data_IF_635261565412
#
_entry.id   IF_635261565412
#
_cell.length_a   1.000
_cell.length_b   1.000
_cell.length_c   1.000
_cell.angle_alpha   90.00
_cell.angle_beta   90.00
_cell.angle_gamma   90.00
#
_symmetry.space_group_name_H-M   'P 1'
#
loop_
_entity.id
_entity.type
_entity.pdbx_description
1 polymer ?
#
# COMPACT_ATOMS: atom_id res chain seq x y z
N UNK A 1 51.00 22.56 2.40
CA UNK A 1 50.18 24.01 2.52
C UNK A 1 49.11 24.53 4.04
N UNK A 2 49.96 24.62 4.95
CA UNK A 2 49.22 24.35 6.37
C UNK A 2 48.66 25.78 6.60
N UNK A 3 47.48 26.22 5.92
CA UNK A 3 46.99 27.45 6.43
C UNK A 3 46.59 27.47 7.95
N UNK A 4 47.52 28.79 8.45
CA UNK A 4 47.52 29.46 10.05
C UNK A 4 45.55 29.96 9.86
N UNK A 5 45.31 29.08 10.83
CA UNK A 5 43.70 29.55 11.30
C UNK A 5 44.35 30.65 12.51
N UNK A 6 44.49 32.16 12.30
CA UNK A 6 44.45 32.80 13.04
C UNK A 6 43.25 32.91 13.70
N UNK A 7 43.35 32.42 15.07
CA UNK A 7 42.50 32.75 15.83
C UNK A 7 42.63 34.13 16.84
N UNK A 8 41.45 34.78 16.16
CA UNK A 8 41.40 35.91 16.99
C UNK A 8 40.94 35.59 18.53
N UNK A 9 41.46 36.26 19.74
CA UNK A 9 40.95 36.77 20.86
C UNK A 9 39.23 36.92 21.23
N UNK A 10 38.07 36.53 20.58
CA UNK A 10 37.19 36.62 20.95
C UNK A 10 36.78 35.88 22.64
N UNK A 11 36.23 36.29 23.08
CA UNK A 11 35.18 36.17 24.34
C UNK A 11 34.86 34.57 24.51
N UNK A 12 35.58 33.92 25.60
CA UNK A 12 35.42 32.79 25.52
C UNK A 12 34.10 32.04 25.83
N UNK A 13 33.42 33.53 26.05
CA UNK A 13 31.18 32.75 26.04
C UNK A 13 30.78 32.44 24.94
N UNK A 14 31.56 32.50 23.57
CA UNK A 14 30.89 31.48 22.70
C UNK A 14 31.27 30.77 21.89
N UNK A 15 32.04 29.91 22.39
CA UNK A 15 32.58 28.53 21.90
C UNK A 15 31.69 27.74 22.00
N UNK A 16 30.78 27.27 22.62
CA UNK A 16 29.97 26.05 22.68
C UNK A 16 29.43 26.38 21.50
N UNK A 17 28.46 28.16 21.36
CA UNK A 17 27.78 27.95 20.20
C UNK A 17 27.46 28.00 19.00
N UNK A 18 29.00 28.03 18.89
CA UNK A 18 29.49 27.49 17.26
C UNK A 18 29.70 26.58 16.84
N UNK A 19 30.52 25.46 17.99
CA UNK A 19 30.06 23.91 17.85
C UNK A 19 28.70 23.37 18.27
N UNK A 20 27.97 23.83 18.49
CA UNK A 20 26.66 23.13 18.13
C UNK A 20 25.96 23.45 17.02
N UNK A 21 26.37 25.10 16.87
CA UNK A 21 26.26 25.30 15.06
C UNK A 21 26.35 24.72 14.17
N UNK A 22 28.28 24.15 14.36
CA UNK A 22 28.44 23.52 13.02
C UNK A 22 28.51 22.24 12.88
N UNK A 23 27.93 21.33 14.66
CA UNK A 23 27.71 20.02 14.62
C UNK A 23 26.15 19.72 14.13
N UNK A 24 25.05 20.74 14.26
CA UNK A 24 23.59 21.02 13.99
C UNK A 24 23.76 21.00 12.29
N UNK A 25 24.76 21.25 11.32
CA UNK A 25 24.77 21.52 9.76
C UNK A 25 25.37 19.73 9.48
N UNK A 26 26.79 19.44 10.32
CA UNK A 26 27.54 18.36 9.20
C UNK A 26 26.42 16.94 10.18
N UNK A 27 25.82 17.46 10.86
CA UNK A 27 25.21 15.81 11.43
C UNK A 27 23.77 15.06 10.46
N UNK A 28 23.06 16.08 9.83
CA UNK A 28 22.17 15.47 8.71
C UNK A 28 22.59 14.97 7.65
N UNK A 29 24.18 15.97 6.93
CA UNK A 29 24.50 15.29 5.96
C UNK A 29 25.25 13.57 5.49
N UNK A 30 25.89 13.68 7.30
CA UNK A 30 26.32 12.33 7.21
C UNK A 30 25.68 11.24 7.73
N UNK A 31 24.20 11.12 8.35
CA UNK A 31 23.09 10.50 8.28
C UNK A 31 22.62 9.93 6.90
N UNK A 32 22.43 11.17 5.88
CA UNK A 32 21.79 11.03 4.44
C UNK A 32 23.11 9.59 3.97
N UNK A 33 24.29 10.03 4.21
CA UNK A 33 25.01 9.38 3.19
C UNK A 33 25.54 8.03 3.51
N UNK A 34 25.12 7.75 4.98
CA UNK A 34 24.90 6.58 5.61
C UNK A 34 24.07 5.44 5.38
N UNK A 35 22.58 6.08 5.09
CA UNK A 35 21.74 5.45 4.57
C UNK A 35 21.42 5.31 3.19
N UNK A 36 22.09 6.31 2.06
CA UNK A 36 22.35 5.44 0.73
C UNK A 36 23.58 4.79 1.22
N UNK A 37 24.15 4.26 1.74
CA UNK A 37 25.47 3.37 1.25
C UNK A 37 24.94 2.24 1.92
N UNK A 38 23.93 1.78 2.82
CA UNK A 38 23.65 0.92 3.59
C UNK A 38 22.65 0.01 2.34
N UNK A 39 21.89 0.82 1.64
CA UNK A 39 20.60 0.19 0.59
C UNK A 39 21.58 -0.05 -0.38
N UNK A 40 22.39 0.39 -1.46
CA UNK A 40 23.09 0.34 -1.98
C UNK A 40 23.90 -1.13 -1.81
N UNK A 41 24.72 -1.55 -0.60
CA UNK A 41 25.10 -2.58 -0.05
C UNK A 41 23.90 -3.91 0.22
N UNK A 42 22.95 -3.70 0.54
CA UNK A 42 22.23 -4.70 0.12
C UNK A 42 21.78 -4.89 -1.05
N UNK A 43 21.60 -4.04 -2.30
CA UNK A 43 21.27 -4.42 -3.79
C UNK A 43 22.26 -4.95 -4.28
N UNK A 44 23.46 -4.90 -3.80
CA UNK A 44 24.83 -5.49 -4.10
C UNK A 44 25.25 -7.42 -3.90
N UNK A 45 25.33 -7.00 -2.45
CA UNK A 45 25.02 -8.33 -1.91
C UNK A 45 23.68 -9.45 -2.74
N UNK A 46 22.73 -9.19 -3.13
CA UNK A 46 21.76 -9.82 -3.77
C UNK A 46 21.98 -10.00 -5.11
N UNK A 47 22.30 -8.91 -5.98
CA UNK A 47 23.01 -9.34 -7.35
C UNK A 47 24.42 -10.08 -7.35
N UNK A 48 25.03 -10.61 -6.14
CA UNK A 48 26.13 -11.20 -5.95
C UNK A 48 25.76 -12.77 -5.86
N UNK A 49 24.65 -12.78 -4.96
CA UNK A 49 23.90 -14.02 -4.76
C UNK A 49 23.26 -14.77 -5.85
N UNK A 50 22.77 -14.13 -6.57
CA UNK A 50 22.15 -14.34 -8.17
C UNK A 50 23.44 -14.44 -9.21
N UNK A 51 24.21 -13.86 -8.99
CA UNK A 51 25.43 -14.10 -10.35
C UNK A 51 26.15 -15.39 -9.58
N UNK A 52 26.26 -15.92 -8.28
CA UNK A 52 26.70 -17.20 -8.04
C UNK A 52 25.71 -18.19 -8.32
N UNK A 53 24.12 -18.04 -8.26
CA UNK A 53 23.43 -19.12 -8.98
C UNK A 53 23.59 -19.02 -10.24
N UNK A 54 23.66 -18.26 -11.00
CA UNK A 54 23.69 -18.38 -12.39
C UNK A 54 24.92 -18.89 -13.25
N UNK A 55 25.65 -18.86 -12.02
CA UNK A 55 27.37 -19.34 -12.44
C UNK A 55 27.76 -20.75 -11.97
N UNK A 56 26.67 -21.46 -10.69
CA UNK A 56 26.49 -22.50 -10.57
C UNK A 56 25.59 -23.33 -11.72
N UNK A 57 24.76 -22.75 -12.19
CA UNK A 57 23.62 -23.36 -13.62
C UNK A 57 24.21 -23.19 -14.78
N UNK A 58 25.44 -22.36 -15.04
CA UNK A 58 26.14 -22.38 -16.44
C UNK A 58 27.22 -23.07 -16.76
N UNK A 59 27.41 -24.09 -15.78
CA UNK A 59 28.16 -25.11 -15.89
C UNK A 59 27.42 -26.82 -15.72
N UNK A 60 26.18 -26.35 -15.58
CA UNK A 60 25.35 -27.30 -15.59
C UNK A 60 24.09 -28.12 -16.78
N UNK A 61 24.22 -28.98 -17.46
CA UNK A 61 22.80 -28.78 -18.50
C UNK A 61 21.97 -28.77 -17.54
N UNK A 62 20.95 -28.09 -17.49
CA UNK A 62 19.58 -27.51 -16.88
C UNK A 62 18.88 -28.61 -17.13
N UNK A 63 19.10 -29.14 -18.38
CA UNK A 63 17.79 -30.36 -18.64
C UNK A 63 18.26 -31.84 -18.36
N UNK A 64 19.19 -31.99 -18.22
CA UNK A 64 19.94 -32.79 -17.26
C UNK A 64 20.04 -32.74 -15.85
N UNK A 65 20.47 -31.79 -15.09
CA UNK A 65 19.96 -31.37 -13.80
C UNK A 65 18.31 -31.62 -13.39
N UNK A 66 17.10 -30.95 -14.10
CA UNK A 66 15.85 -30.98 -14.12
C UNK A 66 15.67 -32.50 -14.56
N UNK A 67 16.10 -32.97 -14.85
CA UNK A 67 15.77 -34.77 -14.75
C UNK A 67 16.18 -35.89 -13.95
N UNK A 68 17.20 -35.26 -13.17
CA UNK A 68 17.49 -36.14 -12.20
C UNK A 68 17.07 -35.83 -10.77
N UNK A 69 16.74 -34.31 -10.49
CA UNK A 69 16.05 -33.88 -9.76
C UNK A 69 15.35 -32.47 -9.25
N UNK A 70 14.29 -32.02 -9.69
CA UNK A 70 13.42 -31.12 -9.80
C UNK A 70 13.54 -30.44 -8.64
N UNK A 71 13.76 -31.06 -7.28
CA UNK A 71 14.05 -30.01 -6.01
C UNK A 71 15.21 -29.39 -5.63
N UNK A 72 15.92 -29.52 -6.03
CA UNK A 72 17.26 -28.28 -6.64
C UNK A 72 16.94 -27.40 -7.35
N UNK A 73 16.54 -27.62 -8.29
CA UNK A 73 16.09 -26.02 -9.17
C UNK A 73 15.18 -25.28 -8.22
N UNK A 74 13.73 -26.16 -7.61
CA UNK A 74 12.79 -25.58 -6.84
C UNK A 74 13.55 -24.40 -5.81
N UNK A 75 14.53 -25.26 -5.22
CA UNK A 75 14.80 -24.55 -3.49
C UNK A 75 16.26 -23.30 -4.48
N UNK A 76 16.84 -23.47 -5.78
CA UNK A 76 17.79 -22.46 -6.31
C UNK A 76 16.88 -21.85 -6.81
N UNK A 77 15.27 -21.69 -7.22
CA UNK A 77 14.40 -21.02 -7.79
C UNK A 77 13.85 -19.67 -6.45
N UNK A 78 13.67 -20.47 -5.25
CA UNK A 78 13.28 -19.86 -3.88
C UNK A 78 14.15 -19.23 -3.22
N UNK A 79 15.52 -20.00 -2.69
CA UNK A 79 16.55 -18.99 -2.74
C UNK A 79 16.87 -17.57 -3.54
N UNK A 80 16.29 -18.12 -4.73
CA UNK A 80 17.15 -16.59 -5.88
C UNK A 80 16.04 -15.83 -5.65
N UNK A 81 14.98 -15.98 -5.53
CA UNK A 81 13.56 -15.04 -5.34
C UNK A 81 13.72 -13.72 -4.09
N UNK A 82 13.38 -12.70 -3.97
CA UNK A 82 12.48 -11.45 -2.79
C UNK A 82 11.39 -12.31 -2.30
N UNK A 83 11.64 -13.30 -1.90
CA UNK A 83 10.60 -14.22 -1.36
C UNK A 83 10.93 -14.40 -0.02
N UNK A 84 11.82 -13.59 0.99
CA UNK A 84 11.65 -13.88 2.57
C UNK A 84 10.71 -12.69 3.35
N UNK A 85 9.40 -13.45 3.11
CA UNK A 85 8.36 -12.66 4.06
C UNK A 85 7.80 -13.58 4.96
N UNK A 86 8.31 -13.85 6.46
CA UNK A 86 8.22 -14.51 7.16
C UNK A 86 6.80 -14.50 7.44
N UNK A 87 6.02 -15.26 6.94
CA UNK A 87 4.46 -15.84 7.29
C UNK A 87 4.51 -17.03 7.87
N UNK A 88 3.33 -17.18 8.64
CA UNK A 88 3.14 -18.32 9.66
C UNK A 88 2.83 -19.80 8.35
N UNK A 89 2.30 -19.18 7.37
CA UNK A 89 2.06 -20.45 6.55
C UNK A 89 2.95 -20.29 5.43
N UNK A 90 3.98 -19.77 5.09
CA UNK A 90 5.25 -20.00 3.97
C UNK A 90 5.30 -21.28 3.57
N UNK A 91 5.77 -22.46 4.74
CA UNK A 91 6.54 -23.35 4.94
C UNK A 91 4.83 -24.63 3.78
N UNK A 92 3.66 -24.40 4.32
CA UNK A 92 2.80 -25.17 3.85
C UNK A 92 2.63 -24.25 2.15
N UNK A 93 2.43 -23.42 1.91
CA UNK A 93 2.56 -22.77 0.89
C UNK A 93 3.78 -22.91 -0.15
N UNK A 94 4.59 -23.37 0.20
CA UNK A 94 5.82 -23.48 -0.61
C UNK A 94 5.97 -25.39 -0.52
N UNK A 95 5.41 -26.28 0.09
CA UNK A 95 5.24 -27.91 -0.34
C UNK A 95 3.94 -27.82 -1.24
N UNK A 96 2.90 -27.13 -0.92
CA UNK A 96 1.88 -26.86 -2.41
C UNK A 96 2.41 -26.42 -3.35
N UNK A 97 3.16 -25.91 -3.16
CA UNK A 97 3.49 -24.99 -4.55
C UNK A 97 4.79 -25.73 -5.11
N UNK A 98 5.64 -26.65 -4.28
CA UNK A 98 5.95 -27.50 -4.95
C UNK A 98 5.36 -29.00 -5.20
N UNK A 99 4.63 -29.36 -5.14
CA UNK A 99 4.02 -30.98 -5.08
C UNK A 99 3.23 -29.88 -6.62
N UNK A 100 2.64 -28.83 -6.58
CA UNK A 100 1.78 -28.53 -7.77
C UNK A 100 3.11 -28.63 -8.89
N UNK A 101 3.94 -27.82 -9.02
CA UNK A 101 5.05 -27.96 -9.81
C UNK A 101 5.17 -29.49 -10.07
N UNK A 102 5.92 -30.20 -9.36
CA UNK A 102 6.36 -31.57 -9.63
C UNK A 102 5.13 -32.09 -10.72
N UNK A 103 4.00 -32.00 -10.61
CA UNK A 103 2.79 -32.41 -11.55
C UNK A 103 2.52 -31.47 -12.96
N UNK A 104 2.97 -30.01 -12.50
CA UNK A 104 2.91 -28.95 -13.73
C UNK A 104 4.23 -28.88 -14.42
N UNK A 105 5.13 -29.01 -13.89
CA UNK A 105 6.25 -28.67 -14.63
C UNK A 105 6.82 -29.56 -16.40
N UNK A 106 6.14 -30.16 -16.55
CA UNK A 106 6.01 -31.06 -18.06
C UNK A 106 5.43 -29.77 -18.90
N UNK A 107 3.97 -29.25 -18.27
CA UNK A 107 3.47 -28.13 -18.98
C UNK A 107 4.07 -27.02 -18.82
N UNK A 108 5.51 -26.77 -18.79
CA UNK A 108 5.98 -25.48 -18.69
C UNK A 108 6.84 -25.28 -20.04
N UNK A 109 6.64 -24.12 -20.88
CA UNK A 109 7.15 -23.92 -22.41
C UNK A 109 7.57 -22.46 -21.77
N UNK A 110 9.28 -22.72 -22.07
CA UNK A 110 9.96 -21.14 -22.25
C UNK A 110 9.19 -20.44 -23.34
N UNK A 111 8.91 -20.95 -24.42
CA UNK A 111 8.50 -19.96 -25.46
C UNK A 111 6.91 -19.23 -24.99
N UNK A 112 6.37 -19.73 -24.34
CA UNK A 112 4.98 -18.73 -23.56
C UNK A 112 5.33 -17.42 -22.90
N UNK A 113 6.70 -17.42 -22.38
CA UNK A 113 7.28 -16.37 -21.28
C UNK A 113 8.73 -15.62 -22.35
N UNK A 114 8.73 -14.64 -22.00
CA UNK A 114 9.54 -13.11 -22.92
C UNK A 114 10.68 -14.09 -23.63
N UNK A 115 10.75 -13.69 -25.39
CA UNK A 115 12.30 -14.25 -26.33
C UNK A 115 13.37 -13.92 -25.51
N UNK A 116 13.18 -12.86 -24.57
CA UNK A 116 14.89 -12.79 -23.74
C UNK A 116 14.82 -12.57 -22.90
N UNK A 117 14.25 -13.46 -22.14
CA UNK A 117 14.47 -13.89 -20.38
C UNK A 117 15.11 -15.28 -20.17
N UNK A 118 15.80 -15.58 -19.80
CA UNK A 118 16.69 -16.77 -19.10
C UNK A 118 15.54 -17.78 -18.71
N UNK A 119 15.91 -19.04 -18.87
CA UNK A 119 14.90 -20.45 -18.68
C UNK A 119 15.05 -19.79 -17.03
N UNK A 120 15.94 -19.73 -16.15
CA UNK A 120 15.15 -19.36 -14.62
C UNK A 120 14.16 -18.14 -14.48
N UNK A 121 14.63 -17.45 -15.49
CA UNK A 121 13.69 -16.21 -14.70
C UNK A 121 12.34 -16.57 -15.09
N UNK A 122 12.06 -17.17 -16.17
CA UNK A 122 10.71 -17.89 -16.52
C UNK A 122 10.32 -18.64 -15.98
N UNK A 123 11.06 -19.51 -15.45
CA UNK A 123 10.48 -20.84 -14.24
C UNK A 123 10.30 -19.87 -12.84
N UNK A 124 11.30 -18.82 -12.47
CA UNK A 124 10.62 -17.99 -11.10
C UNK A 124 9.36 -17.50 -11.25
N UNK A 125 9.02 -16.72 -13.04
CA UNK A 125 8.12 -16.19 -12.74
C UNK A 125 6.99 -16.93 -12.62
N UNK A 126 7.21 -17.61 -13.20
CA UNK A 126 6.06 -18.99 -13.35
C UNK A 126 5.68 -19.34 -11.75
N UNK A 127 6.61 -20.14 -11.30
CA UNK A 127 6.25 -20.73 -10.06
C UNK A 127 5.57 -19.35 -8.95
N UNK A 128 5.80 -18.54 -8.86
CA UNK A 128 5.98 -17.38 -8.26
C UNK A 128 4.11 -16.97 -8.40
N UNK A 129 3.83 -17.16 -9.45
CA UNK A 129 2.08 -16.72 -9.79
C UNK A 129 1.74 -17.92 -8.84
N UNK A 130 2.11 -19.06 -8.89
CA UNK A 130 1.01 -20.27 -8.32
C UNK A 130 1.26 -20.23 -6.49
N UNK A 131 2.73 -19.75 -6.58
CA UNK A 131 3.22 -19.02 -4.84
C UNK A 131 2.36 -18.00 -4.08
N UNK A 132 2.31 -17.01 -4.89
CA UNK A 132 1.35 -16.13 -4.50
C UNK A 132 0.04 -16.37 -4.50
N UNK A 133 -0.61 -17.09 -5.47
CA UNK A 133 -2.09 -17.81 -5.24
C UNK A 133 -2.19 -18.82 -3.72
N UNK A 134 -1.30 -19.76 -3.77
CA UNK A 134 -1.18 -20.50 -2.32
C UNK A 134 -1.41 -19.70 -1.27
N UNK A 135 -0.50 -18.51 -0.96
CA UNK A 135 -0.28 -17.56 -0.15
C UNK A 135 -1.86 -17.38 0.15
N UNK A 136 -2.69 -16.62 -0.86
CA UNK A 136 -3.39 -16.01 -1.11
C UNK A 136 -4.96 -16.74 -0.35
N UNK A 137 -4.58 -18.08 -1.04
CA UNK A 137 -5.53 -19.20 -0.80
C UNK A 137 -5.76 -19.31 1.09
N UNK A 138 -4.28 -19.68 1.58
CA UNK A 138 -3.89 -19.72 3.08
C UNK A 138 -4.47 -18.66 3.60
N UNK A 139 -4.20 -17.43 3.50
CA UNK A 139 -4.19 -16.60 4.13
C UNK A 139 -6.46 -16.18 4.44
N UNK A 140 -7.24 -16.57 3.07
CA UNK A 140 -8.34 -16.49 3.03
C UNK A 140 -8.66 -17.56 3.72
N UNK A 141 -8.50 -18.70 4.28
CA UNK A 141 -8.63 -19.77 4.85
C UNK A 141 -8.14 -19.18 6.54
N UNK A 142 -7.05 -18.89 6.91
CA UNK A 142 -6.78 -17.95 8.55
C UNK A 142 -7.86 -17.38 8.06
N UNK A 143 -8.76 -16.21 7.23
CA UNK A 143 -9.29 -15.30 7.99
C UNK A 143 -10.99 -15.81 8.08
N UNK A 144 -11.61 -17.36 7.80
CA UNK A 144 -12.50 -17.74 7.62
C UNK A 144 -13.69 -17.56 6.74
N UNK A 145 -12.89 -16.49 5.60
CA UNK A 145 -13.50 -16.09 4.35
C UNK A 145 -13.53 -17.51 2.98
N UNK A 146 -12.85 -18.20 3.14
CA UNK A 146 -12.89 -19.59 2.33
C UNK A 146 -14.33 -19.85 2.04
N UNK A 147 -15.54 -19.80 2.93
CA UNK A 147 -16.93 -19.86 3.02
C UNK A 147 -17.63 -19.17 2.34
N UNK A 148 -17.32 -17.79 1.84
CA UNK A 148 -17.59 -16.88 0.96
C UNK A 148 -17.61 -16.79 -0.14
N UNK A 149 -16.64 -17.56 -1.13
CA UNK A 149 -16.05 -17.29 -2.70
C UNK A 149 -17.05 -18.08 -2.83
N UNK A 150 -17.84 -19.28 -3.19
CA UNK A 150 -18.02 -20.39 -3.69
C UNK A 150 -19.73 -21.12 -3.78
N UNK A 151 -21.14 -20.48 -2.77
CA UNK A 151 -22.33 -20.92 -2.43
C UNK A 151 -23.31 -20.00 -3.10
N UNK A 152 -24.30 -20.11 -4.19
CA UNK A 152 -25.12 -19.78 -3.97
C UNK A 152 -26.17 -21.02 -4.01
N UNK A 153 -27.28 -20.99 -3.06
CA UNK A 153 -27.82 -22.00 -2.34
C UNK A 153 -28.86 -22.33 -3.90
N UNK A 154 -28.85 -24.09 -3.99
CA UNK A 154 -29.57 -24.35 -5.25
C UNK A 154 -31.22 -24.64 -4.71
N UNK A 155 -31.52 -23.24 -5.22
CA UNK A 155 -33.55 -23.95 -4.60
C UNK A 155 -33.83 -24.76 -5.80
N UNK A 156 -34.21 -26.35 -5.66
CA UNK A 156 -34.90 -27.11 -6.04
C UNK A 156 -36.37 -27.11 -5.53
N UNK A 157 -37.71 -27.02 -6.66
CA UNK A 157 -39.03 -26.58 -6.37
C UNK A 157 -39.17 -28.60 -6.10
N UNK A 158 -40.03 -28.41 -4.99
CA UNK A 158 -40.25 -30.28 -4.56
C UNK A 158 -41.19 -30.24 -5.71
N UNK A 159 -41.38 -31.48 -6.11
CA UNK A 159 -41.82 -32.02 -7.62
C UNK A 159 -43.37 -31.89 -7.23
N UNK A 160 -44.06 -32.30 -6.07
CA UNK A 160 -44.85 -32.72 -5.77
C UNK A 160 -45.92 -31.31 -5.10
N UNK A 161 -45.89 -30.19 -4.67
CA UNK A 161 -46.22 -28.99 -3.59
C UNK A 161 -45.63 -27.51 -4.72
N UNK A 162 -44.47 -27.44 -5.57
CA UNK A 162 -43.82 -26.32 -6.82
C UNK A 162 -43.50 -24.82 -5.64
N UNK A 163 -42.99 -25.93 -4.37
CA UNK A 163 -42.27 -25.06 -3.37
C UNK A 163 -41.07 -25.46 -3.27
N UNK A 164 -40.05 -23.98 -3.06
CA UNK A 164 -38.83 -23.86 -3.56
C UNK A 164 -37.93 -24.44 -1.76
N UNK A 165 -37.38 -25.60 -2.00
CA UNK A 165 -36.55 -26.33 -1.00
C UNK A 165 -35.39 -25.66 -1.45
N UNK A 166 -34.50 -25.54 0.00
CA UNK A 166 -32.98 -25.78 -0.26
C UNK A 166 -32.31 -27.11 -0.09
N UNK A 167 -31.72 -27.70 -1.54
CA UNK A 167 -30.89 -28.75 -0.78
C UNK A 167 -29.46 -28.84 -1.07
N UNK A 168 -29.31 -28.95 0.33
CA UNK A 168 -27.73 -29.05 0.91
C UNK A 168 -26.79 -30.23 0.54
N UNK A 169 -27.16 -31.10 0.38
CA UNK A 169 -26.18 -32.28 -0.30
C UNK A 169 -25.76 -32.28 -2.02
N UNK A 170 -26.18 -31.49 -2.55
CA UNK A 170 -25.57 -31.78 -4.04
C UNK A 170 -24.67 -30.80 -4.83
N UNK A 171 -23.88 -30.49 -4.27
CA UNK A 171 -22.58 -29.88 -5.12
C UNK A 171 -21.31 -30.16 -6.13
N UNK A 172 -21.61 -29.20 -7.11
CA UNK A 172 -20.45 -29.75 -7.87
C UNK A 172 -19.94 -28.55 -8.71
N UNK A 173 -18.69 -28.62 -8.96
CA UNK A 173 -18.72 -27.06 -9.05
C UNK A 173 -18.30 -27.43 -11.14
N UNK A 174 -18.71 -26.20 -11.58
CA UNK A 174 -18.25 -25.33 -13.04
C UNK A 174 -18.55 -24.19 -13.48
N UNK A 175 -16.92 -24.13 -14.22
CA UNK A 175 -16.60 -23.00 -14.95
C UNK A 175 -17.76 -21.81 -15.76
N UNK A 176 -18.31 -20.66 -15.89
CA UNK A 176 -18.73 -20.18 -16.78
C UNK A 176 -18.04 -19.67 -18.01
N UNK A 177 -18.84 -20.09 -19.14
CA UNK A 177 -18.83 -19.61 -20.22
C UNK A 177 -19.99 -18.32 -20.83
N UNK A 178 -19.22 -17.40 -20.53
CA UNK A 178 -19.92 -16.09 -20.79
C UNK A 178 -20.88 -16.26 -22.62
N UNK A 179 -21.71 -16.20 -22.92
CA UNK A 179 -22.61 -15.78 -24.45
C UNK A 179 -23.22 -14.83 -23.86
N UNK A 180 -23.24 -14.02 -25.41
CA UNK A 180 -23.06 -13.06 -25.49
C UNK A 180 -24.88 -11.97 -25.65
N UNK A 181 -25.57 -11.26 -24.81
CA UNK A 181 -26.41 -10.46 -24.46
C UNK A 181 -27.09 -9.94 -26.19
N UNK A 182 -28.00 -10.27 -26.82
CA UNK A 182 -28.48 -9.51 -27.66
C UNK A 182 -30.39 -8.93 -27.19
N UNK A 183 -30.52 -7.76 -27.27
CA UNK A 183 -31.97 -7.12 -27.58
C UNK A 183 -32.63 -7.02 -26.60
N UNK A 184 -32.86 -5.76 -26.20
CA UNK A 184 -34.46 -5.26 -25.42
C UNK A 184 -34.10 -5.32 -24.19
N UNK A 185 -33.83 -4.06 -23.47
CA UNK A 185 -33.46 -4.39 -22.25
C UNK A 185 -34.89 -4.00 -21.21
N UNK A 186 -35.47 -4.80 -20.87
CA UNK A 186 -36.58 -4.59 -20.18
C UNK A 186 -36.26 -5.49 -18.84
N UNK A 187 -36.29 -5.10 -17.42
CA UNK A 187 -35.53 -6.00 -16.01
C UNK A 187 -37.31 -6.13 -15.45
N UNK A 188 -37.40 -7.19 -15.36
CA UNK A 188 -39.11 -7.82 -14.60
C UNK A 188 -38.09 -8.17 -12.96
N UNK A 189 -38.79 -7.35 -11.77
CA UNK A 189 -38.67 -7.69 -10.24
C UNK A 189 -38.99 -8.97 -9.88
N UNK A 190 -38.85 -9.50 -8.45
CA UNK A 190 -39.12 -10.88 -8.18
C UNK A 190 -40.53 -11.15 -8.04
N UNK A 191 -41.98 -10.06 -8.13
CA UNK A 191 -43.15 -10.08 -8.20
C UNK A 191 -43.42 -10.29 -9.53
N UNK A 192 -42.72 -10.44 -10.22
CA UNK A 192 -43.34 -11.03 -11.87
C UNK A 192 -43.53 -8.92 -12.83
N UNK A 193 -43.64 -8.00 -12.39
CA UNK A 193 -43.57 -6.40 -12.78
C UNK A 193 -42.62 -5.84 -13.46
N UNK A 194 -42.58 -5.50 -14.87
CA UNK A 194 -41.76 -5.16 -15.77
C UNK A 194 -41.60 -3.81 -15.83
N UNK A 195 -40.32 -3.36 -15.05
CA UNK A 195 -39.96 -1.71 -14.68
C UNK A 195 -38.76 -1.24 -15.90
N UNK A 196 -39.33 -0.52 -16.13
CA UNK A 196 -38.65 0.68 -17.31
C UNK A 196 -37.31 1.26 -16.46
N UNK A 197 -36.16 0.85 -17.52
CA UNK A 197 -34.79 1.95 -16.87
C UNK A 197 -35.10 3.07 -16.36
N UNK A 198 -36.48 3.82 -16.01
CA UNK A 198 -36.19 5.37 -15.73
C UNK A 198 -37.03 5.51 -14.21
N UNK A 199 -37.33 4.45 -13.84
CA UNK A 199 -37.95 4.05 -12.07
C UNK A 199 -36.75 3.75 -10.98
N UNK A 200 -35.44 4.09 -11.32
CA UNK A 200 -34.43 3.76 -10.57
C UNK A 200 -33.83 5.50 -9.92
N UNK A 201 -34.56 5.84 -9.56
CA UNK A 201 -34.11 7.84 -8.97
C UNK A 201 -34.64 7.55 -7.83
N UNK A 202 -33.96 7.42 -6.67
CA UNK A 202 -34.00 8.33 -5.51
C UNK A 202 -34.71 9.16 -5.05
N UNK A 203 -35.19 9.36 -3.65
CA UNK A 203 -36.17 11.10 -3.96
C UNK A 203 -35.02 12.39 -3.92
N UNK A 204 -33.51 11.66 -3.86
CA UNK A 204 -32.45 12.69 -4.08
C UNK A 204 -31.83 12.68 -5.69
N UNK A 205 -32.66 11.97 -6.22
CA UNK A 205 -32.10 12.29 -7.94
C UNK A 205 -30.79 11.30 -8.48
N UNK A 206 -30.58 10.48 -7.95
CA UNK A 206 -29.53 9.75 -8.02
C UNK A 206 -29.58 8.31 -8.30
N UNK A 207 -29.24 7.98 -9.60
CA UNK A 207 -28.81 6.42 -10.31
C UNK A 207 -27.78 5.67 -9.87
N UNK A 208 -27.56 4.44 -9.33
CA UNK A 208 -26.85 3.76 -9.16
C UNK A 208 -26.40 2.68 -10.24
N UNK A 209 -25.44 3.00 -10.79
CA UNK A 209 -24.65 2.01 -11.99
C UNK A 209 -23.74 1.14 -11.15
N UNK A 210 -24.34 -0.54 -11.08
CA UNK A 210 -23.05 -1.27 -10.29
C UNK A 210 -22.01 -1.89 -11.06
N UNK A 211 -21.06 -0.73 -11.11
CA UNK A 211 -19.76 -1.25 -11.64
C UNK A 211 -18.45 -0.15 -11.20
N UNK A 212 -18.44 -0.85 -9.64
CA UNK A 212 -17.23 -0.13 -9.06
C UNK A 212 -16.15 -0.96 -8.42
N UNK A 213 -14.90 -1.74 -8.99
CA UNK A 213 -13.75 -1.80 -8.54
C UNK A 213 -13.05 -0.61 -8.50
N UNK A 214 -13.26 0.23 -7.79
CA UNK A 214 -12.27 1.81 -7.15
C UNK A 214 -11.74 1.54 -6.35
N UNK A 215 -10.24 1.67 -6.15
CA UNK A 215 -9.18 1.11 -4.99
C UNK A 215 -9.64 2.46 -4.27
N UNK A 216 -9.22 1.52 -2.73
CA UNK A 216 -9.07 2.32 -1.30
C UNK A 216 -8.58 3.46 -1.34
N UNK A 217 -7.21 4.10 -2.07
CA UNK A 217 -7.11 5.66 -2.07
C UNK A 217 -8.32 6.08 -2.46
N UNK A 218 -9.32 6.23 -4.09
CA UNK A 218 -10.08 6.98 -4.27
C UNK A 218 -10.67 7.05 -3.37
N UNK A 219 -10.98 6.20 -1.78
CA UNK A 219 -11.79 6.11 -0.66
C UNK A 219 -11.36 7.36 -0.08
N UNK A 220 -10.19 7.56 0.04
CA UNK A 220 -9.64 8.20 1.66
C UNK A 220 -9.21 9.53 0.70
N UNK A 221 -9.72 9.81 -0.28
CA UNK A 221 -9.91 10.70 -1.23
C UNK A 221 -11.32 11.70 -1.27
N UNK A 222 -12.01 10.77 -1.08
CA UNK A 222 -13.63 10.47 -1.77
C UNK A 222 -14.58 10.93 -0.64
N UNK A 223 -13.88 11.34 0.95
CA UNK A 223 -14.53 12.16 1.91
C UNK A 223 -14.27 13.93 1.53
N UNK A 224 -14.92 14.15 0.87
CA UNK A 224 -14.68 15.68 0.37
C UNK A 224 -14.19 16.07 0.99
N UNK A 225 -13.01 16.50 0.70
CA UNK A 225 -11.76 17.55 1.61
C UNK A 225 -12.72 19.00 1.17
N UNK A 226 -12.17 19.50 2.50
CA UNK A 226 -13.24 20.81 2.74
C UNK A 226 -12.85 21.98 1.27
N UNK A 227 -14.14 22.25 0.79
CA UNK A 227 -13.01 23.24 -0.29
C UNK A 227 -12.19 24.12 -0.53
N UNK A 228 -11.46 24.51 0.43
CA UNK A 228 -10.42 25.48 1.08
C UNK A 228 -9.36 23.98 0.89
N UNK A 229 -9.22 22.72 1.36
CA UNK A 229 -7.77 22.11 0.90
C UNK A 229 -7.61 21.44 0.21
N UNK A 230 -8.74 21.45 -0.51
CA UNK A 230 -9.03 21.26 -2.58
C UNK A 230 -8.48 21.93 -3.13
N UNK A 231 -8.65 23.51 -2.62
CA UNK A 231 -7.70 24.59 -3.25
C UNK A 231 -6.80 24.89 -3.41
N UNK A 232 -6.29 24.84 -2.10
CA UNK A 232 -5.05 24.85 -1.65
C UNK A 232 -4.03 23.49 -2.14
N UNK A 233 -4.49 22.58 -2.63
CA UNK A 233 -3.86 20.72 -2.90
C UNK A 233 -3.80 21.69 -4.33
N UNK A 234 -4.88 22.29 -5.02
CA UNK A 234 -4.44 22.52 -6.51
C UNK A 234 -3.93 23.40 -6.35
N UNK A 235 -3.57 24.59 -5.69
CA UNK A 235 -2.66 25.41 -6.45
C UNK A 235 -1.47 25.00 -6.26
N UNK A 236 -0.52 23.92 -5.38
CA UNK A 236 0.34 23.45 -4.77
C UNK A 236 0.55 22.63 -6.58
N UNK A 237 -0.50 22.07 -6.64
CA UNK A 237 -0.30 21.29 -8.68
C UNK A 237 -0.28 21.84 -9.44
N UNK A 238 -0.80 23.30 -9.14
CA UNK A 238 -0.91 24.35 -10.54
C UNK A 238 0.80 25.09 -10.46
N UNK A 239 1.60 25.42 -8.98
CA UNK A 239 2.35 26.55 -9.36
C UNK A 239 3.75 25.38 -8.48
N UNK A 240 3.99 23.85 -8.06
CA UNK A 240 4.28 23.04 -8.13
C UNK A 240 5.97 23.80 -7.07
N UNK A 241 5.45 24.90 -5.95
CA UNK A 241 6.24 25.63 -5.30
C UNK A 241 7.79 25.11 -5.23
N UNK A 242 8.08 24.30 -4.38
CA UNK A 242 9.33 23.35 -4.32
C UNK A 242 10.06 22.71 -5.31
N UNK A 243 9.01 22.51 -6.42
CA UNK A 243 9.56 21.85 -7.79
C UNK A 243 9.36 19.94 -7.63
N UNK A 244 8.85 20.11 -6.59
CA UNK A 244 9.28 18.09 -6.25
C UNK A 244 8.26 17.72 -6.89
N UNK A 245 7.22 17.84 -7.41
CA UNK A 245 6.44 17.46 -7.92
C UNK A 245 6.89 17.30 -9.50
N UNK A 246 7.68 18.19 -9.92
CA UNK A 246 8.52 17.56 -11.03
C UNK A 246 9.64 17.02 -11.04
N UNK A 247 10.18 16.83 -10.24
CA UNK A 247 11.40 15.94 -10.02
C UNK A 247 10.67 14.18 -10.09
N UNK A 248 9.84 14.35 -9.44
CA UNK A 248 9.09 12.65 -8.93
C UNK A 248 8.79 12.37 -10.76
N UNK A 249 9.64 11.67 -11.40
CA UNK A 249 9.67 11.14 -12.60
C UNK A 249 9.21 9.73 -13.05
N UNK A 250 8.37 9.36 -14.49
CA UNK A 250 8.61 7.62 -14.56
C UNK A 250 10.05 7.22 -14.87
N UNK A 251 10.36 6.11 -14.34
CA UNK A 251 11.40 5.84 -14.32
C UNK A 251 12.13 5.99 -15.82
N UNK A 252 11.44 5.18 -17.00
CA UNK A 252 11.77 4.63 -18.65
C UNK A 252 11.58 6.05 -18.99
N UNK A 253 10.84 7.05 -18.52
CA UNK A 253 10.53 8.48 -19.39
C UNK A 253 10.15 9.41 -18.49
N UNK A 254 11.77 10.22 -18.49
CA UNK A 254 11.86 11.90 -17.71
C UNK A 254 10.68 12.43 -18.01
N UNK A 255 10.26 12.64 -19.10
CA UNK A 255 9.14 13.76 -19.93
C UNK A 255 7.98 13.67 -18.91
N UNK A 256 7.64 12.51 -18.31
CA UNK A 256 6.63 12.04 -17.36
C UNK A 256 6.67 12.19 -16.05
N UNK A 257 6.44 13.35 -15.29
CA UNK A 257 6.62 13.66 -14.55
C UNK A 257 5.32 13.67 -13.17
N UNK A 258 5.13 13.94 -12.17
CA UNK A 258 4.21 13.68 -11.14
C UNK A 258 3.64 14.63 -10.91
N UNK A 259 3.55 16.35 -11.16
CA UNK A 259 2.97 17.37 -12.16
C UNK A 259 2.18 17.27 -13.03
N UNK A 260 2.89 17.11 -14.00
CA UNK A 260 1.67 16.58 -15.30
C UNK A 260 0.67 16.08 -15.28
N UNK A 261 0.75 14.81 -14.48
CA UNK A 261 0.06 13.62 -14.33
C UNK A 261 -1.37 14.03 -13.27
N UNK A 262 -0.37 14.56 -12.23
CA UNK A 262 -1.95 15.43 -11.06
C UNK A 262 -2.33 16.70 -11.94
N UNK A 263 -1.78 17.80 -12.53
CA UNK A 263 -2.47 18.59 -12.88
C UNK A 263 -3.66 17.98 -13.92
N UNK A 264 -2.85 17.08 -15.25
CA UNK A 264 -4.44 16.47 -16.13
C UNK A 264 -5.55 16.12 -15.24
N UNK A 265 -5.01 15.26 -14.49
CA UNK A 265 -5.99 14.65 -13.27
C UNK A 265 -6.74 15.37 -12.40
N UNK A 266 -6.18 16.50 -11.79
CA UNK A 266 -7.36 16.91 -10.76
C UNK A 266 -7.65 18.43 -11.65
N UNK A 267 -6.48 19.03 -12.05
CA UNK A 267 -7.62 20.48 -12.90
C UNK A 267 -7.96 20.96 -14.10
N UNK A 268 -8.00 19.42 -15.12
CA UNK A 268 -8.10 19.09 -16.46
C UNK A 268 -9.33 18.10 -16.41
N UNK A 269 -9.12 17.20 -15.35
CA UNK A 269 -10.49 16.73 -15.07
C UNK A 269 -10.32 15.10 -16.06
N UNK A 270 -9.28 15.24 -16.45
CA UNK A 270 -8.66 13.65 -17.19
C UNK A 270 -8.84 12.62 -16.67
N UNK A 271 -9.37 11.46 -16.85
CA UNK A 271 -9.16 9.79 -16.66
C UNK A 271 -8.07 9.48 -16.48
N UNK A 272 -7.57 8.48 -15.51
CA UNK A 272 -5.99 8.47 -15.93
C UNK A 272 -5.23 7.24 -17.08
N UNK A 273 -6.86 6.83 -17.44
CA UNK A 273 -6.65 6.22 -18.77
C UNK A 273 -6.26 6.81 -20.38
N UNK A 274 -7.10 8.17 -19.94
CA UNK A 274 -6.64 9.42 -21.51
C UNK A 274 -5.16 10.08 -21.26
N UNK A 275 -4.90 10.51 -19.68
CA UNK A 275 -3.19 10.39 -19.33
C UNK A 275 -2.13 9.31 -19.61
N UNK A 276 -2.51 8.02 -19.44
CA UNK A 276 -1.71 6.93 -19.71
C UNK A 276 -1.67 7.30 -21.15
N UNK A 277 -2.61 7.16 -21.93
CA UNK A 277 -2.67 7.24 -23.46
C UNK A 277 -2.20 7.99 -24.40
N UNK A 278 -2.28 9.63 -23.63
CA UNK A 278 -1.89 10.30 -24.41
C UNK A 278 0.07 10.82 -23.85
N UNK A 279 0.32 10.71 -22.17
CA UNK A 279 1.50 10.32 -22.01
C UNK A 279 2.48 8.94 -22.60
N UNK A 280 2.00 8.05 -23.51
CA UNK A 280 2.61 6.81 -23.82
C UNK A 280 2.97 6.59 -22.99
N UNK A 281 2.49 6.04 -21.48
CA UNK A 281 3.18 5.63 -20.11
C UNK A 281 2.01 4.29 -19.71
N UNK A 282 2.68 3.04 -19.31
CA UNK A 282 1.50 2.13 -19.06
C UNK A 282 0.87 2.81 -17.57
N UNK A 283 -0.74 2.69 -17.68
CA UNK A 283 -1.55 2.75 -16.45
C UNK A 283 -0.86 2.61 -15.22
N UNK A 284 -0.20 1.30 -15.07
CA UNK A 284 0.62 1.05 -14.18
C UNK A 284 1.85 1.84 -13.37
N UNK A 285 2.25 2.70 -14.69
CA UNK A 285 3.48 3.41 -14.16
C UNK A 285 3.04 4.67 -13.57
N UNK A 286 1.83 5.55 -14.13
CA UNK A 286 1.35 6.73 -13.71
C UNK A 286 0.80 6.38 -12.75
N UNK A 287 0.36 5.16 -12.64
CA UNK A 287 -0.60 4.99 -11.23
C UNK A 287 0.16 5.06 -9.75
N UNK A 288 1.59 4.25 -10.48
CA UNK A 288 2.46 3.99 -9.30
C UNK A 288 3.51 5.18 -8.87
N UNK A 289 3.37 6.25 -9.97
CA UNK A 289 4.15 7.11 -9.50
C UNK A 289 3.79 7.97 -8.51
N UNK A 290 1.86 8.37 -8.97
CA UNK A 290 0.98 8.82 -7.79
C UNK A 290 0.46 8.77 -6.52
N UNK A 291 0.57 7.35 -6.68
CA UNK A 291 0.31 6.45 -5.45
C UNK A 291 1.70 6.58 -4.14
N UNK A 292 2.71 6.17 -4.75
CA UNK A 292 4.35 6.41 -4.06
C UNK A 292 4.48 7.82 -4.09
N UNK A 293 4.59 8.26 -4.67
CA UNK A 293 5.37 9.46 -4.72
C UNK A 293 4.19 11.08 -4.10
N UNK A 294 3.58 11.11 -5.09
CA UNK A 294 2.74 12.13 -5.13
C UNK A 294 2.44 12.65 -4.51
N UNK A 295 1.45 11.73 -4.09
CA UNK A 295 0.10 11.58 -2.97
C UNK A 295 0.77 11.60 -1.70
N UNK A 296 1.29 11.45 -1.54
CA UNK A 296 2.50 10.97 0.50
C UNK A 296 2.93 12.46 0.02
N UNK A 297 3.39 12.94 -1.20
CA UNK A 297 4.02 14.38 -0.43
C UNK A 297 2.86 15.62 -0.35
N UNK A 298 1.73 15.43 -1.41
CA UNK A 298 0.80 16.58 -1.60
C UNK A 298 0.13 16.33 -0.06
N UNK A 299 -0.16 14.95 0.53
CA UNK A 299 -0.33 15.03 2.62
C UNK A 299 0.75 15.38 2.91
N UNK A 300 1.83 15.61 2.88
CA UNK A 300 2.57 16.23 3.72
C UNK A 300 2.74 17.46 3.55
N UNK A 301 2.77 17.93 2.09
CA UNK A 301 3.02 19.51 2.03
C UNK A 301 1.23 20.05 2.63
N UNK A 302 -0.19 19.57 2.67
CA UNK A 302 -1.14 19.90 2.64
C UNK A 302 -1.04 19.92 4.94
N UNK A 303 -0.44 18.78 5.47
CA UNK A 303 -0.11 18.89 6.83
C UNK A 303 0.89 20.13 6.79
N UNK A 304 1.86 20.44 6.25
CA UNK A 304 2.92 21.47 6.80
C UNK A 304 2.22 22.97 6.47
N UNK A 305 1.45 23.20 5.41
CA UNK A 305 1.21 24.54 5.05
C UNK A 305 -0.46 24.75 4.95
N UNK A 306 -1.47 23.66 5.91
CA UNK A 306 -2.47 24.17 6.28
C UNK A 306 -2.66 24.81 7.52
N UNK A 307 -2.37 26.37 7.20
CA UNK A 307 -2.65 27.77 7.60
C UNK A 307 -4.11 27.18 8.76
N UNK A 308 -3.27 27.20 10.56
CA UNK A 308 -4.18 26.84 11.29
C UNK A 308 -4.01 25.66 11.49
N UNK A 309 -3.01 24.63 11.00
CA UNK A 309 -2.36 23.44 11.76
C UNK A 309 -1.38 23.79 12.67
N UNK A 310 -1.45 24.60 13.79
CA UNK A 310 -0.40 25.38 14.64
C UNK A 310 -0.04 23.39 15.22
N UNK A 311 1.31 23.11 15.10
CA UNK A 311 1.87 22.73 15.62
C UNK A 311 1.54 22.45 17.34
N UNK A 312 1.18 23.50 17.73
CA UNK A 312 0.73 23.40 19.20
C UNK A 312 -0.38 23.67 19.26
N UNK A 313 -1.28 23.46 18.40
CA UNK A 313 -2.84 23.28 18.45
C UNK A 313 -2.84 21.90 18.45
N UNK A 314 -1.97 21.34 17.57
CA UNK A 314 -2.16 19.64 17.43
C UNK A 314 -1.66 19.05 18.49
N UNK A 315 -0.73 19.18 19.05
CA UNK A 315 0.11 18.97 20.73
C UNK A 315 -1.19 19.02 21.91
N UNK A 316 -1.80 20.22 21.56
CA UNK A 316 -2.74 20.70 22.81
C UNK A 316 -4.11 20.05 22.39
N UNK A 317 -4.44 19.34 21.07
CA UNK A 317 -5.50 18.86 20.72
C UNK A 317 -5.67 17.44 21.53
N UNK A 318 -4.00 16.49 21.07
CA UNK A 318 -3.74 15.28 21.36
C UNK A 318 -3.53 15.17 22.83
N UNK A 319 -3.12 15.94 23.92
CA UNK A 319 -2.71 15.71 25.31
C UNK A 319 -4.22 16.27 25.69
N UNK A 320 -4.70 17.14 25.15
CA UNK A 320 -6.70 17.14 25.65
C UNK A 320 -7.45 15.99 24.78
N UNK A 321 -7.31 15.01 24.68
CA UNK A 321 -8.17 14.18 24.21
C UNK A 321 -9.47 13.62 25.12
N UNK A 322 -9.86 15.38 25.44
CA UNK A 322 -10.85 15.24 26.78
C UNK A 322 -12.07 14.19 26.89
N UNK A 323 -12.14 13.79 25.10
CA UNK A 323 -13.55 13.08 24.97
C UNK A 323 -12.94 11.45 24.72
N UNK A 324 -11.93 11.68 24.90
CA UNK A 324 -11.33 9.76 24.30
C UNK A 324 -11.45 9.86 22.90
N UNK A 325 -11.76 10.20 22.60
CA UNK A 325 -11.68 10.01 20.75
C UNK A 325 -10.52 9.48 20.21
N UNK A 326 -9.46 10.04 20.36
CA UNK A 326 -7.83 9.21 19.90
C UNK A 326 -7.51 8.27 20.78
N UNK A 327 -7.91 8.21 21.91
CA UNK A 327 -7.94 6.79 22.53
C UNK A 327 -8.65 5.78 22.39
N UNK A 328 -9.84 5.91 22.41
CA UNK A 328 -11.10 4.61 21.85
C UNK A 328 -10.62 4.61 20.36
N UNK A 329 -9.87 4.89 19.39
CA UNK A 329 -9.74 4.45 17.92
C UNK A 329 -8.42 3.76 18.40
N UNK A 330 -8.36 2.56 18.65
CA UNK A 330 -7.63 1.41 18.87
C UNK A 330 -6.84 0.74 17.56
N UNK A 331 -5.77 0.67 17.36
CA UNK A 331 -5.66 -0.86 16.37
C UNK A 331 -6.65 -2.36 16.77
N UNK A 332 -7.19 -2.99 15.95
CA UNK A 332 -6.85 -4.55 15.81
C UNK A 332 -5.51 -5.31 15.86
N UNK A 333 -5.18 -6.42 16.31
CA UNK A 333 -4.15 -6.86 15.88
C UNK A 333 -4.68 -8.01 14.84
N UNK A 334 -3.43 -9.46 15.02
CA UNK A 334 -4.24 -9.94 13.34
C UNK A 334 -5.05 -10.91 13.83
N UNK A 335 -5.55 -11.34 15.64
CA UNK A 335 -6.89 -12.15 15.72
C UNK A 335 -7.38 -11.18 16.11
N UNK A 336 -7.91 -9.63 15.30
CA UNK A 336 -9.33 -9.04 15.74
C UNK A 336 -9.04 -8.54 17.06
N UNK A 337 -8.61 -8.83 17.71
CA UNK A 337 -8.20 -8.59 19.05
C UNK A 337 -8.29 -6.79 19.49
N UNK A 338 -8.49 -6.01 20.36
CA UNK A 338 -8.37 -4.54 20.17
C UNK A 338 -6.53 -4.32 21.16
N UNK A 339 -5.76 -3.64 20.40
CA UNK A 339 -4.78 -3.40 21.43
C UNK A 339 -4.48 -1.79 21.69
N UNK A 340 -5.58 -1.68 22.94
CA UNK A 340 -5.63 -0.47 23.58
C UNK A 340 -4.18 0.50 23.08
N UNK A 341 -2.76 0.25 24.33
CA UNK A 341 -2.24 0.74 23.56
C UNK A 341 -1.65 1.28 22.29
N UNK A 342 -1.66 0.90 21.50
CA UNK A 342 -1.71 1.17 19.89
C UNK A 342 -2.70 1.61 18.83
N UNK A 343 -3.06 3.09 20.41
CA UNK A 343 -4.43 3.85 20.16
C UNK A 343 -4.02 5.49 19.24
N UNK A 344 -5.15 6.12 17.92
CA UNK A 344 -4.57 6.97 17.22
C UNK A 344 -3.59 7.92 17.84
N UNK A 345 -3.88 8.43 19.44
CA UNK A 345 -3.28 9.17 20.20
C UNK A 345 -1.21 8.72 20.45
N UNK A 346 -1.66 7.75 20.37
CA UNK A 346 -0.06 6.87 21.13
C UNK A 346 0.72 6.66 19.69
N UNK A 347 0.35 6.83 18.39
CA UNK A 347 0.83 6.68 17.06
C UNK A 347 1.18 8.21 16.48
N UNK A 348 -0.38 9.33 17.32
CA UNK A 348 0.45 10.51 16.74
C UNK A 348 1.41 10.99 17.97
N UNK A 349 1.82 10.35 18.83
CA UNK A 349 3.03 11.26 19.71
C UNK A 349 4.31 10.70 18.79
N UNK A 350 4.04 8.99 18.81
CA UNK A 350 5.28 8.79 17.72
C UNK A 350 5.96 8.96 16.21
N UNK A 351 4.87 9.33 15.53
CA UNK A 351 4.97 10.15 14.35
C UNK A 351 4.45 11.85 13.83
N UNK A 352 4.37 11.92 14.82
CA UNK A 352 4.47 13.51 14.64
C UNK A 352 5.61 13.90 15.13
N UNK A 353 6.51 15.57 13.51
CA UNK A 353 7.15 16.60 14.24
C UNK A 353 7.03 17.14 15.30
N UNK A 354 5.58 17.47 15.54
CA UNK A 354 5.02 18.03 16.69
C UNK A 354 5.57 18.30 18.38
N UNK A 355 5.56 16.77 18.44
CA UNK A 355 6.16 15.61 19.49
C UNK A 355 7.33 15.43 19.76
N UNK A 356 8.51 15.61 18.41
CA UNK A 356 10.07 15.81 18.98
C UNK A 356 10.12 16.40 20.10
N UNK A 357 10.83 16.47 20.85
CA UNK A 357 11.91 16.55 22.14
C UNK A 357 12.86 15.57 21.57
N UNK A 358 14.04 16.13 22.16
CA UNK A 358 15.28 15.23 22.35
C UNK A 358 15.48 13.76 23.17
N UNK A 359 14.11 13.99 23.65
CA UNK A 359 13.79 12.67 24.72
C UNK A 359 12.89 11.43 23.68
N UNK A 360 11.96 12.50 22.32
CA UNK A 360 11.25 11.12 21.57
C UNK A 360 11.12 11.91 20.39
N UNK A 361 12.01 10.89 19.57
CA UNK A 361 12.94 11.46 18.21
C UNK A 361 11.49 10.72 17.24
N UNK A 362 11.13 11.44 16.63
CA UNK A 362 10.00 10.78 15.25
C UNK A 362 10.11 9.48 14.79
N UNK A 363 9.67 8.39 15.20
CA UNK A 363 10.19 6.93 14.92
C UNK A 363 9.08 6.20 13.68
N UNK A 364 9.83 5.68 12.86
CA UNK A 364 9.29 5.08 11.84
C UNK A 364 8.66 4.03 12.15
N UNK A 365 7.51 3.88 11.25
CA UNK A 365 6.34 2.65 11.82
C UNK A 365 7.64 1.27 12.02
N UNK A 366 8.64 0.86 11.63
CA UNK A 366 9.20 -0.23 12.18
C UNK A 366 9.36 0.23 13.76
N UNK A 367 10.23 0.83 14.09
CA UNK A 367 10.41 0.98 15.08
C UNK A 367 9.17 1.24 16.36
N UNK A 368 7.94 1.79 15.84
CA UNK A 368 6.89 1.80 16.22
C UNK A 368 6.50 0.41 16.44
N UNK A 369 6.04 -0.25 15.38
CA UNK A 369 6.03 -1.82 15.59
C UNK A 369 6.86 -2.44 16.49
N UNK A 370 7.52 -2.30 16.47
CA UNK A 370 8.46 -3.48 17.39
C UNK A 370 8.00 -2.81 18.70
N UNK A 371 7.82 -1.67 19.19
CA UNK A 371 8.14 -1.40 20.67
C UNK A 371 6.47 -2.09 21.05
N UNK A 372 5.57 -1.73 19.79
CA UNK A 372 3.91 -2.27 20.30
C UNK A 372 4.47 -3.76 20.72
N UNK A 373 5.26 -5.02 19.66
CA UNK A 373 5.35 -6.08 20.01
C UNK A 373 6.05 -6.34 20.93
N UNK A 374 7.13 -6.07 21.44
CA UNK A 374 8.42 -6.42 22.03
C UNK A 374 7.75 -5.64 23.89
N UNK A 375 7.23 -4.92 23.54
CA UNK A 375 6.49 -3.56 25.12
C UNK A 375 5.38 -4.21 25.28
N UNK A 376 4.23 -4.40 24.43
CA UNK A 376 2.70 -4.96 24.51
C UNK A 376 2.55 -6.16 24.62
N UNK A 377 3.24 -7.18 23.64
CA UNK A 377 2.86 -8.32 23.08
C UNK A 377 1.70 -8.64 22.21
N UNK A 378 1.63 -7.49 21.74
CA UNK A 378 0.76 -7.28 20.06
C UNK A 378 1.33 -8.26 19.24
N UNK A 379 0.22 -8.84 18.60
CA UNK A 379 0.71 -10.00 17.35
C UNK A 379 0.49 -8.68 16.30
N UNK A 380 1.39 -7.66 15.84
CA UNK A 380 0.76 -6.67 15.12
C UNK A 380 1.82 -6.65 13.92
N UNK A 381 1.64 -6.51 12.33
CA UNK A 381 3.03 -6.04 11.63
C UNK A 381 2.55 -4.88 11.28
N UNK A 382 3.87 -4.12 10.49
CA UNK A 382 4.27 -2.84 10.14
C UNK A 382 3.18 -2.49 9.15
N UNK A 383 2.55 -3.25 8.28
CA UNK A 383 1.93 -2.72 7.36
C UNK A 383 0.90 -2.78 8.05
N UNK A 384 0.06 -3.39 9.39
CA UNK A 384 -1.18 -2.87 9.84
C UNK A 384 -1.29 -1.78 10.72
N UNK A 385 0.53 -1.05 11.05
CA UNK A 385 0.38 -0.38 11.53
C UNK A 385 0.45 1.16 10.92
N UNK A 386 1.11 0.73 9.37
CA UNK A 386 0.59 2.13 8.41
C UNK A 386 -0.83 1.91 7.69
N UNK A 387 -1.30 0.74 7.73
CA UNK A 387 -2.52 0.90 7.25
C UNK A 387 -3.52 1.66 8.25
N UNK A 388 -3.48 1.02 9.25
CA UNK A 388 -4.69 1.83 10.69
C UNK A 388 -3.68 3.25 10.73
N UNK A 389 -2.82 3.85 10.80
CA UNK A 389 -2.46 5.27 10.79
C UNK A 389 -3.09 6.05 9.69
N UNK A 390 -2.92 5.58 8.31
CA UNK A 390 -3.25 5.93 7.23
C UNK A 390 -5.34 5.93 6.66
N UNK A 391 -5.63 5.27 7.84
CA UNK A 391 -7.17 4.99 7.11
C UNK A 391 -7.84 5.47 8.47
N UNK A 392 -7.34 5.30 9.69
CA UNK A 392 -8.10 5.83 10.64
C UNK A 392 -6.95 6.86 11.24
N UNK A 393 -6.16 6.71 11.67
CA UNK A 393 -4.96 7.65 12.35
C UNK A 393 -4.98 9.14 11.97
N UNK A 394 -5.09 9.09 10.80
CA UNK A 394 -4.89 10.52 10.16
C UNK A 394 -6.63 11.11 10.35
N UNK A 395 -7.30 10.60 10.00
CA UNK A 395 -8.79 10.86 9.88
C UNK A 395 -9.21 11.38 11.17
N UNK A 396 -8.93 10.69 12.12
CA UNK A 396 -9.48 10.54 13.76
C UNK A 396 -8.65 11.91 14.10
N UNK A 397 -6.99 12.04 13.57
CA UNK A 397 -6.83 13.13 14.56
C UNK A 397 -7.35 14.35 13.46
N UNK A 398 -7.45 14.56 12.29
CA UNK A 398 -7.67 15.31 11.86
C UNK A 398 -9.63 16.52 11.83
N UNK A 399 -9.72 15.15 12.64
CA UNK A 399 -11.63 15.37 13.06
C UNK A 399 -11.49 15.99 14.71
N UNK A 400 -10.15 15.56 15.35
CA UNK A 400 -10.11 15.92 16.67
C UNK A 400 -9.91 17.77 16.86
N UNK A 401 -8.79 17.69 15.43
CA UNK A 401 -8.24 19.08 15.63
C UNK A 401 -9.50 19.92 15.05
N UNK A 402 -10.19 19.92 14.45
CA UNK A 402 -11.27 20.39 13.65
C UNK A 402 -12.30 21.07 15.23
N UNK A 403 -12.45 20.31 15.99
CA UNK A 403 -13.35 20.08 17.29
C UNK A 403 -12.79 20.64 17.97
N UNK A 404 -11.36 20.96 18.29
CA UNK A 404 -10.73 21.44 18.94
C UNK A 404 -10.08 23.42 18.57
N UNK A 405 -10.93 23.40 17.57
CA UNK A 405 -10.17 24.86 16.90
C UNK A 405 -11.99 25.38 16.96
N UNK A 406 -12.99 24.75 16.87
CA UNK A 406 -14.51 25.33 16.74
C UNK A 406 -14.33 25.65 18.41
N UNK A 407 -14.49 25.12 19.26
CA UNK A 407 -14.29 25.19 20.69
C UNK A 407 -13.25 26.44 21.14
N UNK A 408 -12.23 26.69 20.77
CA UNK A 408 -11.46 27.13 20.98
C UNK A 408 -12.30 29.02 20.39
N UNK A 409 -13.36 28.98 19.40
CA UNK A 409 -13.30 30.11 18.94
C UNK A 409 -14.84 30.39 19.24
N UNK A 410 -15.26 29.63 19.91
CA UNK A 410 -16.73 29.98 20.68
C UNK A 410 -16.40 30.24 22.25
N UNK A 411 -15.44 29.99 23.01
CA UNK A 411 -14.52 30.20 23.90
C UNK A 411 -14.33 31.46 24.20
#
# INVERSE_FOLDING_TARGET
MADELKFEEGSQSDFPDRIADHLSKALPEAQSKAEFMCDRNFKESQRQKLKKVEEILQGRDVDALMAQDPSVVFEVVLRSGRLAIVNNHENEALDKTYEWFKKKFQEFDIRKHSKHSSLMICLVIWMNRTLRQRLQDLRLRECGDDVKRNYRTIQVKDPLTGEKVIDETTQKPKKQRVKAIIGNGMITNDDGEETSPIDQVDEDGQIHSPNRSRSAIHRSLAVKPTKTVYNDVKQVIQHDPEGKLREMVVKDNPAINAHIILKRLHIDGESLQEISKSLGAPNSSVNSILVRDAYPYLGQYVLNHLEGYEPETLRQTVEADRDGVLTKACMKDQHGERCPNAHVQYLAKQFCVCFDTPEHPVRGFEAVTRELVEKYGYNITKEMVEEFWRTTGVMTLTKAVRLFNVKKRNS
#
